data_IF_884264372725
#
_entry.id   IF_884264372725
#
_cell.length_a   1.000
_cell.length_b   1.000
_cell.length_c   1.000
_cell.angle_alpha   90.00
_cell.angle_beta   90.00
_cell.angle_gamma   90.00
#
_symmetry.space_group_name_H-M   'P 1'
#
loop_
_entity.id
_entity.type
_entity.pdbx_description
1 polymer ?
#
# COMPACT_ATOMS: atom_id res chain seq x y z
N UNK A 1 -9.01 6.31 19.45
CA UNK A 1 -7.85 4.86 18.62
C UNK A 1 -7.58 4.24 20.17
N UNK A 2 -7.48 2.81 20.06
CA UNK A 2 -6.87 2.40 20.85
C UNK A 2 -5.36 1.75 20.61
N UNK A 3 -4.36 2.21 21.90
CA UNK A 3 -2.87 1.89 21.52
C UNK A 3 -2.98 0.31 21.22
N UNK A 4 -2.17 -0.30 20.11
CA UNK A 4 -2.01 -1.61 20.06
C UNK A 4 -1.17 -2.36 20.28
N UNK A 5 -1.65 -3.87 20.92
CA UNK A 5 -1.23 -4.58 21.51
C UNK A 5 0.37 -4.88 21.23
N UNK A 6 0.81 -4.46 20.51
CA UNK A 6 2.01 -4.79 19.53
C UNK A 6 1.92 -4.04 18.59
N UNK A 7 3.10 -3.34 17.67
CA UNK A 7 3.09 -2.32 17.06
C UNK A 7 4.01 -3.68 15.56
N UNK A 8 3.54 -3.89 14.52
CA UNK A 8 4.35 -5.02 13.30
C UNK A 8 5.21 -4.02 12.72
N UNK A 9 6.49 -4.67 12.06
CA UNK A 9 7.31 -3.88 10.82
C UNK A 9 6.97 -4.52 9.68
N UNK A 10 7.07 -3.55 8.73
CA UNK A 10 6.66 -4.12 7.35
C UNK A 10 7.87 -3.55 6.42
N UNK A 11 8.56 -4.45 5.95
CA UNK A 11 9.56 -3.99 4.38
C UNK A 11 9.00 -3.58 3.51
N UNK A 12 9.58 -2.21 2.81
CA UNK A 12 9.41 -1.74 1.24
C UNK A 12 10.15 -1.68 0.58
N UNK A 13 10.17 -1.43 -1.23
CA UNK A 13 11.02 -1.40 -1.93
C UNK A 13 11.37 -3.10 -2.07
N UNK A 14 10.24 -3.46 -2.15
CA UNK A 14 10.27 -5.02 -2.56
C UNK A 14 10.23 -5.56 -4.04
N UNK A 15 10.03 -4.54 -5.07
CA UNK A 15 10.27 -4.43 -6.28
C UNK A 15 11.16 -3.48 -6.79
N UNK A 16 12.24 -2.71 -6.04
CA UNK A 16 12.83 -1.51 -6.52
C UNK A 16 14.35 -2.49 -6.06
N UNK A 17 15.35 -1.51 -6.82
CA UNK A 17 17.14 -1.83 -6.79
C UNK A 17 17.17 -3.16 -6.99
N UNK A 18 17.99 -3.63 -5.82
CA UNK A 18 17.88 -5.39 -5.93
C UNK A 18 17.12 -6.15 -6.32
N UNK A 19 16.12 -5.46 -5.68
CA UNK A 19 14.39 -6.38 -5.43
C UNK A 19 13.78 -6.44 -6.88
N UNK A 20 14.55 -5.69 -7.73
CA UNK A 20 14.03 -5.70 -8.69
C UNK A 20 14.68 -7.12 -10.00
N UNK A 21 15.88 -7.56 -9.58
CA UNK A 21 16.03 -9.16 -9.95
C UNK A 21 16.08 -10.17 -9.83
N UNK A 22 15.37 -11.02 -9.50
CA UNK A 22 14.60 -12.40 -8.95
C UNK A 22 15.30 -13.05 -7.62
N UNK A 23 16.76 -13.19 -7.96
CA UNK A 23 17.53 -13.80 -6.77
C UNK A 23 17.52 -12.67 -5.48
N UNK A 24 17.93 -11.65 -5.92
CA UNK A 24 17.89 -10.26 -4.47
C UNK A 24 16.26 -10.55 -4.38
N UNK A 25 14.97 -10.32 -5.25
CA UNK A 25 13.79 -10.32 -4.30
C UNK A 25 13.56 -11.44 -3.45
N UNK A 26 13.94 -12.98 -4.26
CA UNK A 26 13.41 -13.98 -3.48
C UNK A 26 14.38 -13.82 -1.75
N UNK A 27 15.20 -13.73 -2.02
CA UNK A 27 16.55 -13.94 -0.80
C UNK A 27 16.03 -12.61 0.25
N UNK A 28 15.72 -11.60 -0.50
CA UNK A 28 15.50 -11.22 0.93
C UNK A 28 14.00 -11.24 0.96
N UNK A 29 13.45 -11.60 0.62
CA UNK A 29 11.75 -11.90 0.87
C UNK A 29 11.62 -12.94 2.02
N UNK A 30 12.10 -14.07 2.02
CA UNK A 30 13.02 -15.07 2.77
C UNK A 30 13.01 -14.59 3.96
N UNK A 31 14.58 -13.75 3.94
CA UNK A 31 15.27 -13.27 5.24
C UNK A 31 14.63 -12.37 6.06
N UNK A 32 13.78 -11.64 5.56
CA UNK A 32 12.77 -10.55 6.20
C UNK A 32 11.31 -11.16 6.91
N UNK A 33 10.92 -12.84 6.33
CA UNK A 33 10.16 -13.74 6.79
C UNK A 33 10.93 -13.98 8.13
N UNK A 34 12.27 -14.30 7.94
CA UNK A 34 12.82 -15.35 9.08
C UNK A 34 13.25 -14.38 10.44
N UNK A 35 13.23 -13.06 9.70
CA UNK A 35 13.63 -12.15 10.42
C UNK A 35 12.62 -11.33 11.40
N UNK A 36 11.17 -11.64 11.07
CA UNK A 36 9.64 -11.62 12.23
C UNK A 36 9.17 -10.40 11.70
N UNK A 37 9.71 -10.10 10.11
CA UNK A 37 8.71 -8.71 9.72
C UNK A 37 7.41 -9.12 9.02
N UNK A 38 5.75 -8.21 9.26
CA UNK A 38 5.01 -8.77 9.45
C UNK A 38 4.16 -8.70 7.87
N UNK A 39 4.79 -7.77 7.04
CA UNK A 39 4.37 -7.67 5.60
C UNK A 39 5.59 -7.00 5.02
N UNK A 40 5.92 -7.37 3.14
CA UNK A 40 6.70 -7.03 2.37
C UNK A 40 5.46 -6.08 1.49
N UNK A 41 6.29 -4.70 1.14
CA UNK A 41 5.69 -3.47 0.41
C UNK A 41 6.11 -3.66 -0.75
N UNK A 42 5.49 -3.22 -2.01
CA UNK A 42 5.90 -2.74 -3.23
C UNK A 42 5.10 -1.71 -3.90
N UNK A 43 5.70 -0.83 -4.33
CA UNK A 43 5.17 0.57 -4.65
C UNK A 43 4.77 0.73 -6.28
N UNK A 44 4.21 1.94 -6.64
CA UNK A 44 3.69 2.28 -7.52
C UNK A 44 4.09 3.09 -8.93
N UNK A 45 4.98 3.02 -10.30
CA UNK A 45 4.67 4.12 -11.09
C UNK A 45 5.38 2.98 -12.47
N UNK A 46 4.02 3.57 -12.91
CA UNK A 46 4.19 2.82 -14.69
C UNK A 46 4.96 3.70 -15.80
N UNK A 47 5.34 4.19 -15.52
CA UNK A 47 6.10 5.22 -16.18
C UNK A 47 6.80 6.42 -15.19
N UNK A 48 8.21 6.92 -15.81
CA UNK A 48 8.71 8.14 -15.03
C UNK A 48 9.28 9.29 -15.74
N UNK A 49 9.02 10.23 -15.03
CA UNK A 49 9.48 11.99 -16.33
C UNK A 49 10.88 11.51 -16.49
N UNK A 50 11.02 12.16 -17.93
CA UNK A 50 12.73 12.19 -18.42
C UNK A 50 12.53 13.51 -19.78
N UNK A 51 13.21 14.41 -19.04
CA UNK A 51 14.03 14.15 -17.84
C UNK A 51 13.25 14.66 -16.33
N UNK A 52 13.76 13.85 -15.15
CA UNK A 52 13.46 13.98 -13.74
C UNK A 52 12.82 15.33 -13.92
N UNK A 53 11.75 15.52 -12.99
CA UNK A 53 10.70 16.42 -12.71
C UNK A 53 10.26 16.47 -11.00
N UNK A 54 10.32 17.68 -10.13
CA UNK A 54 9.88 17.35 -9.52
C UNK A 54 7.94 17.47 -9.77
N UNK A 55 7.17 16.45 -9.14
CA UNK A 55 7.36 15.51 -7.10
C UNK A 55 7.94 14.63 -7.61
N UNK A 56 8.87 13.65 -8.87
CA UNK A 56 9.16 12.77 -9.06
C UNK A 56 10.43 12.17 -7.92
N UNK A 57 10.46 11.15 -7.44
CA UNK A 57 11.21 10.61 -6.34
C UNK A 57 12.20 10.25 -6.74
N UNK A 58 12.09 8.92 -8.05
CA UNK A 58 12.86 8.58 -8.79
C UNK A 58 13.73 8.93 -9.98
N UNK A 59 14.82 8.62 -10.59
CA UNK A 59 15.27 8.94 -11.75
C UNK A 59 14.53 8.43 -12.91
N UNK A 60 14.56 9.09 -14.22
CA UNK A 60 13.72 8.35 -15.81
C UNK A 60 14.27 6.72 -15.83
N UNK A 61 15.66 6.48 -15.19
CA UNK A 61 16.11 5.16 -15.40
C UNK A 61 16.41 3.99 -14.42
N UNK A 62 15.59 4.62 -13.34
CA UNK A 62 15.41 3.55 -12.12
C UNK A 62 14.22 2.33 -12.10
N UNK A 63 14.92 1.58 -11.88
CA UNK A 63 14.18 0.29 -12.35
C UNK A 63 13.27 -0.01 -11.16
N UNK A 64 11.97 -0.06 -11.23
CA UNK A 64 10.64 -0.60 -10.72
C UNK A 64 9.79 -1.06 -11.83
N UNK A 65 9.66 -2.65 -10.97
CA UNK A 65 8.76 -3.28 -11.39
C UNK A 65 7.34 -3.26 -10.91
N UNK A 66 6.22 -3.69 -11.91
CA UNK A 66 5.10 -3.34 -11.05
C UNK A 66 5.01 -3.97 -9.86
N UNK A 67 4.00 -3.78 -9.26
CA UNK A 67 3.65 -4.12 -7.68
C UNK A 67 2.53 -5.70 -7.68
N UNK A 68 2.24 -5.46 -8.69
CA UNK A 68 1.16 -7.12 -8.29
C UNK A 68 1.97 -8.44 -9.22
N UNK A 69 2.70 -8.06 -10.45
CA UNK A 69 3.79 -9.17 -11.08
C UNK A 69 4.82 -9.09 -9.40
N UNK A 70 5.58 -8.04 -8.95
CA UNK A 70 6.34 -8.36 -8.09
C UNK A 70 6.23 -9.06 -6.80
N UNK A 71 5.09 -8.60 -5.71
CA UNK A 71 4.63 -9.54 -4.90
C UNK A 71 3.84 -10.72 -5.35
N UNK A 72 3.37 -11.24 -6.77
CA UNK A 72 3.05 -12.43 -6.68
C UNK A 72 4.13 -13.49 -7.07
N UNK A 73 5.61 -12.77 -7.22
CA UNK A 73 6.60 -13.68 -7.53
C UNK A 73 7.32 -14.28 -5.67
N UNK A 74 6.86 -12.89 -4.68
CA UNK A 74 7.16 -12.83 -3.87
C UNK A 74 6.27 -14.10 -3.03
N UNK A 75 5.08 -14.04 -3.43
CA UNK A 75 4.61 -15.22 -2.56
C UNK A 75 4.55 -16.43 -3.12
N UNK A 76 4.87 -16.66 -4.21
CA UNK A 76 6.06 -18.13 -4.54
C UNK A 76 7.13 -18.38 -3.51
N UNK A 77 8.26 -17.36 -2.80
CA UNK A 77 8.97 -17.57 -2.28
C UNK A 77 8.96 -17.50 -0.98
N UNK A 78 7.65 -16.97 -0.23
CA UNK A 78 7.47 -16.98 1.18
C UNK A 78 6.20 -17.26 1.78
N UNK A 79 5.94 -18.03 3.07
CA UNK A 79 4.68 -18.75 3.53
C UNK A 79 3.72 -18.09 4.40
N UNK A 80 4.60 -17.02 5.25
CA UNK A 80 3.46 -16.66 6.17
C UNK A 80 3.06 -15.11 6.25
N UNK A 81 4.61 -14.30 5.69
CA UNK A 81 4.64 -12.77 5.78
C UNK A 81 3.31 -12.26 4.36
N UNK A 82 3.38 -11.13 5.15
CA UNK A 82 2.21 -10.65 4.31
C UNK A 82 2.25 -9.13 3.00
N UNK A 83 1.61 -9.84 2.14
CA UNK A 83 1.80 -8.91 0.92
C UNK A 83 1.30 -7.52 0.82
N UNK A 84 2.03 -6.28 0.55
CA UNK A 84 1.75 -4.70 0.78
C UNK A 84 1.61 -4.66 -0.46
N UNK A 85 0.62 -3.30 -1.16
CA UNK A 85 1.01 -2.48 -2.13
C UNK A 85 0.92 -1.46 -1.70
N UNK A 86 2.26 -0.52 -1.57
CA UNK A 86 1.92 0.91 -0.93
C UNK A 86 2.60 1.97 -2.21
N UNK A 87 1.98 2.30 -2.92
CA UNK A 87 0.29 2.03 -3.16
C UNK A 87 0.24 2.15 -4.10
N UNK A 88 -0.78 0.90 -4.87
CA UNK A 88 -1.88 1.18 -6.35
C UNK A 88 -2.27 2.46 -6.74
N UNK A 89 -1.88 3.10 -7.66
CA UNK A 89 -2.08 4.49 -8.09
C UNK A 89 -3.60 4.12 -8.80
N UNK A 90 -4.83 3.69 -8.07
CA UNK A 90 -6.03 3.32 -8.60
C UNK A 90 -6.60 3.80 -9.86
N UNK A 91 -6.53 5.11 -9.91
CA UNK A 91 -7.00 5.86 -10.84
C UNK A 91 -6.54 5.45 -12.67
N UNK A 92 -5.35 5.06 -12.77
CA UNK A 92 -4.25 4.57 -14.00
C UNK A 92 -4.76 3.25 -14.43
N UNK A 93 -5.28 2.45 -13.68
CA UNK A 93 -5.44 1.02 -13.54
C UNK A 93 -7.50 0.72 -14.30
N UNK A 94 -7.71 -0.17 -15.14
CA UNK A 94 -9.01 -0.69 -15.31
C UNK A 94 -9.29 -1.17 -13.99
N UNK A 95 -10.29 -0.79 -13.38
CA UNK A 95 -10.91 -1.25 -11.83
C UNK A 95 -11.26 -3.18 -11.81
N UNK A 96 -12.02 -3.47 -13.33
CA UNK A 96 -12.49 -4.55 -13.10
C UNK A 96 -11.36 -5.72 -13.36
N UNK A 97 -10.40 -5.30 -14.52
CA UNK A 97 -8.69 -5.87 -14.53
C UNK A 97 -7.89 -5.99 -13.43
N UNK A 98 -7.93 -4.93 -12.21
CA UNK A 98 -7.10 -5.12 -11.29
C UNK A 98 -7.64 -5.49 -10.37
N UNK A 99 -8.98 -5.79 -9.94
CA UNK A 99 -9.97 -6.55 -9.32
C UNK A 99 -10.11 -7.89 -9.71
N UNK A 100 -10.06 -8.80 -10.45
CA UNK A 100 -9.53 -9.66 -10.70
C UNK A 100 -8.01 -10.06 -10.23
N UNK A 101 -6.65 -9.31 -11.00
CA UNK A 101 -5.30 -9.73 -10.63
C UNK A 101 -5.43 -9.67 -8.85
N UNK A 102 -5.75 -8.47 -8.21
CA UNK A 102 -5.56 -8.69 -6.96
C UNK A 102 -6.33 -10.28 -5.85
N UNK A 103 -7.61 -10.52 -6.81
CA UNK A 103 -8.50 -11.60 -6.19
C UNK A 103 -7.47 -12.76 -6.85
N UNK A 104 -6.89 -12.84 -8.02
CA UNK A 104 -5.88 -13.86 -8.46
C UNK A 104 -4.38 -13.93 -7.47
N UNK A 105 -4.33 -12.84 -7.47
CA UNK A 105 -2.66 -12.56 -6.16
C UNK A 105 -3.35 -13.36 -4.58
N UNK A 106 -4.58 -12.73 -4.22
CA UNK A 106 -5.10 -13.23 -2.79
C UNK A 106 -5.18 -14.57 -2.76
N UNK A 107 -5.63 -15.54 -3.80
CA UNK A 107 -5.94 -16.92 -3.92
C UNK A 107 -4.42 -17.32 -3.93
N UNK A 108 -3.20 -16.87 -4.75
CA UNK A 108 -2.13 -17.53 -4.94
C UNK A 108 -1.73 -17.70 -3.45
N UNK A 109 -1.52 -16.14 -2.65
CA UNK A 109 -0.95 -15.96 -1.44
C UNK A 109 -1.67 -16.57 -0.39
N UNK A 110 -2.71 -17.59 -0.56
CA UNK A 110 -3.60 -17.89 0.56
C UNK A 110 -4.08 -16.36 1.53
N UNK A 111 -4.26 -15.57 1.08
CA UNK A 111 -5.33 -14.50 1.77
C UNK A 111 -4.37 -13.71 2.24
N UNK A 112 -3.20 -13.49 2.09
CA UNK A 112 -2.16 -12.88 2.40
C UNK A 112 -1.87 -11.39 1.97
N UNK A 113 -2.74 -10.86 1.34
CA UNK A 113 -2.56 -9.73 0.33
C UNK A 113 -3.30 -8.41 1.24
N UNK A 114 -2.74 -7.29 1.51
CA UNK A 114 -3.30 -6.25 1.74
C UNK A 114 -3.24 -4.86 0.65
N UNK A 115 -4.32 -4.45 0.38
CA UNK A 115 -4.40 -3.51 -1.26
C UNK A 115 -4.44 -2.24 -0.50
N UNK A 116 -3.19 -1.42 -0.66
CA UNK A 116 -3.03 -0.09 -0.39
C UNK A 116 -3.10 0.58 -1.43
N UNK A 117 -4.17 1.76 -1.40
CA UNK A 117 -4.33 2.46 -2.62
C UNK A 117 -4.58 4.21 -2.75
N UNK A 118 -3.95 4.56 -3.36
CA UNK A 118 -4.02 5.83 -3.66
C UNK A 118 -4.32 6.91 -4.76
N UNK A 119 -4.47 7.95 -5.33
CA UNK A 119 -5.28 9.15 -5.96
C UNK A 119 -3.67 9.23 -7.09
N UNK A 120 -2.79 9.24 -6.52
CA UNK A 120 -1.40 9.58 -7.45
C UNK A 120 -1.34 10.74 -7.57
N UNK A 121 0.06 11.37 -7.81
CA UNK A 121 0.80 12.94 -7.69
C UNK A 121 1.31 13.59 -8.63
N UNK A 122 1.86 11.98 -9.85
CA UNK A 122 2.57 12.15 -10.61
C UNK A 122 1.89 12.71 -11.66
N UNK A 123 1.45 13.95 -12.20
CA UNK A 123 0.94 14.21 -13.52
C UNK A 123 1.29 14.05 -14.58
N UNK A 124 2.45 14.06 -14.98
CA UNK A 124 3.83 13.29 -16.37
C UNK A 124 3.04 11.80 -16.49
N UNK A 125 2.65 11.32 -15.70
CA UNK A 125 2.18 9.79 -15.63
C UNK A 125 0.76 9.51 -16.38
N UNK A 126 -0.06 10.36 -15.44
CA UNK A 126 -1.43 10.38 -15.78
C UNK A 126 -1.28 11.00 -17.16
N UNK A 127 -0.85 11.47 -17.57
CA UNK A 127 -0.92 12.48 -19.20
C UNK A 127 -0.03 11.21 -19.72
N UNK A 128 0.84 10.27 -19.79
CA UNK A 128 1.22 8.87 -20.44
C UNK A 128 0.38 8.27 -20.83
N UNK A 129 -0.60 8.17 -19.69
CA UNK A 129 -1.32 6.99 -19.63
C UNK A 129 -2.79 7.37 -20.46
N UNK A 130 -3.03 8.84 -20.90
CA UNK A 130 -4.04 9.13 -21.94
C UNK A 130 -5.19 9.35 -20.07
N UNK A 131 -4.71 9.57 -19.05
CA UNK A 131 -5.82 9.56 -17.83
C UNK A 131 -6.18 10.89 -16.98
N UNK A 132 -7.27 11.44 -17.33
CA UNK A 132 -7.13 13.24 -16.88
C UNK A 132 -6.72 12.76 -15.27
N UNK A 133 -5.94 13.85 -15.03
CA UNK A 133 -5.38 14.32 -13.62
C UNK A 133 -5.71 14.48 -12.78
N UNK A 134 -7.28 15.83 -12.62
CA UNK A 134 -8.22 16.60 -12.13
C UNK A 134 -9.13 15.60 -11.84
N UNK A 135 -9.51 14.64 -12.50
CA UNK A 135 -10.52 13.37 -12.09
C UNK A 135 -10.19 12.21 -11.03
N UNK A 136 -8.96 12.46 -11.10
CA UNK A 136 -8.06 11.14 -9.88
C UNK A 136 -8.71 11.14 -9.16
N UNK A 137 -9.38 12.10 -7.86
CA UNK A 137 -9.42 11.50 -6.72
C UNK A 137 -11.55 11.05 -7.16
N UNK A 138 -11.89 11.41 -7.85
CA UNK A 138 -13.73 10.88 -7.93
C UNK A 138 -13.17 9.64 -8.36
N UNK A 139 -12.42 9.30 -9.80
CA UNK A 139 -11.83 8.01 -10.50
C UNK A 139 -11.58 7.23 -9.13
N UNK A 140 -11.34 7.47 -8.46
CA UNK A 140 -10.51 6.42 -7.26
C UNK A 140 -11.72 5.89 -6.15
N UNK A 141 -12.67 7.26 -5.78
CA UNK A 141 -13.41 6.83 -5.37
C UNK A 141 -14.96 5.84 -5.84
N UNK A 142 -14.89 6.45 -7.68
CA UNK A 142 -15.74 5.06 -8.30
C UNK A 142 -15.17 3.78 -8.47
N UNK A 143 -14.35 3.78 -8.37
CA UNK A 143 -12.89 2.32 -8.94
C UNK A 143 -13.46 1.55 -7.42
N UNK A 144 -12.91 2.18 -6.52
CA UNK A 144 -12.98 1.45 -5.41
C UNK A 144 -14.87 0.52 -4.88
N UNK A 145 -15.60 1.34 -5.49
CA UNK A 145 -17.24 0.75 -5.35
C UNK A 145 -17.29 -0.39 -6.06
N UNK A 146 -16.73 -0.21 -7.36
CA UNK A 146 -16.94 -1.32 -8.62
C UNK A 146 -16.15 -2.34 -8.08
N UNK A 147 -14.83 -2.37 -7.60
CA UNK A 147 -14.35 -3.31 -6.88
C UNK A 147 -15.07 -4.41 -5.91
N UNK A 148 -15.37 -3.64 -4.96
CA UNK A 148 -16.31 -4.38 -3.85
C UNK A 148 -17.79 -4.75 -4.69
N UNK A 149 -18.12 -3.99 -5.32
CA UNK A 149 -19.25 -4.99 -6.16
C UNK A 149 -19.19 -5.94 -6.54
N UNK A 150 -18.08 -6.18 -7.20
CA UNK A 150 -18.15 -7.22 -7.98
C UNK A 150 -17.08 -7.97 -7.09
N UNK A 151 -16.40 -8.16 -6.45
CA UNK A 151 -16.21 -8.84 -4.94
C UNK A 151 -17.21 -9.47 -4.39
N UNK A 152 -18.17 -8.59 -3.67
CA UNK A 152 -19.25 -9.12 -2.60
C UNK A 152 -20.55 -9.26 -3.39
N UNK A 153 -21.18 -8.69 -4.47
CA UNK A 153 -22.18 -8.91 -4.52
C UNK A 153 -22.59 -10.09 -5.39
N UNK A 154 -23.54 -11.01 -5.37
CA UNK A 154 -23.84 -12.35 -5.36
C UNK A 154 -24.36 -12.45 -7.05
N UNK A 155 -25.27 -10.82 -7.45
CA UNK A 155 -25.34 -10.72 -9.14
C UNK A 155 -24.37 -9.41 -9.01
N UNK A 156 -23.06 -9.62 -9.60
CA UNK A 156 -22.73 -7.98 -9.30
C UNK A 156 -23.47 -7.22 -10.17
N UNK A 157 -23.47 -5.66 -10.12
CA UNK A 157 -24.02 -4.73 -11.31
C UNK A 157 -23.50 -3.24 -10.30
N UNK A 158 -23.20 -2.21 -10.80
CA UNK A 158 -22.56 -1.20 -10.54
C UNK A 158 -22.27 -0.04 -11.48
N UNK A 159 -23.23 1.06 -11.91
CA UNK A 159 -23.33 2.19 -12.72
C UNK A 159 -23.07 3.06 -12.13
N UNK A 160 -21.74 3.80 -11.87
CA UNK A 160 -21.10 4.71 -11.62
C UNK A 160 -20.74 6.15 -13.06
N UNK A 161 -19.57 7.10 -12.33
CA UNK A 161 -19.28 7.69 -13.67
C UNK A 161 -18.26 7.49 -14.28
N UNK A 162 -17.81 6.47 -13.98
CA UNK A 162 -16.58 6.21 -14.76
C UNK A 162 -16.35 4.87 -15.50
N UNK A 163 -16.90 4.00 -14.72
CA UNK A 163 -17.16 2.43 -14.93
C UNK A 163 -18.68 2.30 -14.50
N UNK A 164 -19.27 1.27 -15.47
CA UNK A 164 -20.48 0.46 -15.16
C UNK A 164 -20.26 -0.87 -15.88
N UNK A 165 -21.32 -1.92 -15.21
CA UNK A 165 -21.00 -3.38 -15.40
C UNK A 165 -22.11 -4.09 -14.79
N UNK A 166 -23.11 -4.70 -15.61
CA UNK A 166 -24.01 -5.96 -15.07
C UNK A 166 -23.69 -7.05 -15.96
N UNK A 167 -24.87 -8.21 -15.26
CA UNK A 167 -24.38 -9.57 -15.87
C UNK A 167 -23.32 -9.93 -16.44
N UNK A 168 -22.14 -9.61 -15.17
CA UNK A 168 -20.88 -10.38 -15.40
C UNK A 168 -20.28 -10.46 -13.85
N UNK A 169 -19.29 -11.81 -13.72
CA UNK A 169 -18.73 -12.27 -12.74
C UNK A 169 -17.68 -12.56 -12.92
N UNK A 170 -16.62 -12.40 -11.59
CA UNK A 170 -15.72 -12.86 -11.54
C UNK A 170 -14.96 -13.51 -10.35
N UNK A 171 -14.11 -14.66 -10.75
CA UNK A 171 -13.76 -15.52 -10.20
C UNK A 171 -12.37 -16.22 -10.02
N UNK A 172 -11.36 -16.21 -8.91
CA UNK A 172 -12.07 -16.05 -7.43
C UNK A 172 -12.17 -14.60 -6.93
N UNK A 173 -12.77 -15.30 -5.79
CA UNK A 173 -13.25 -13.27 -5.21
C UNK A 173 -12.15 -13.55 -3.45
N UNK A 174 -12.04 -12.56 -3.26
CA UNK A 174 -10.84 -12.59 -2.03
C UNK A 174 -11.97 -12.45 -1.01
N UNK A 175 -11.24 -13.44 0.04
CA UNK A 175 -12.60 -14.02 1.00
C UNK A 175 -12.24 -13.11 2.33
N UNK A 176 -11.13 -11.94 2.42
CA UNK A 176 -11.53 -10.88 3.09
C UNK A 176 -9.87 -10.13 3.01
N UNK A 177 -10.16 -8.98 1.43
CA UNK A 177 -9.28 -8.30 1.42
C UNK A 177 -9.38 -6.80 2.02
N UNK A 178 -8.05 -6.87 2.98
CA UNK A 178 -8.19 -5.53 3.76
C UNK A 178 -7.45 -4.22 2.89
N UNK A 179 -8.41 -3.09 2.87
CA UNK A 179 -7.77 -1.74 2.07
C UNK A 179 -7.42 -1.12 2.91
N UNK A 180 -6.45 0.03 2.30
CA UNK A 180 -5.54 0.61 2.93
C UNK A 180 -5.99 2.20 2.25
N UNK A 181 -6.44 3.19 2.71
CA UNK A 181 -5.87 4.32 1.42
C UNK A 181 -5.04 5.12 2.04
N UNK A 182 -4.09 5.50 1.13
CA UNK A 182 -2.69 6.36 1.31
C UNK A 182 -2.98 8.01 0.91
N UNK A 183 -2.31 8.64 1.35
CA UNK A 183 -2.43 10.01 1.26
C UNK A 183 -2.84 10.76 2.62
N UNK A 184 -2.33 12.61 2.29
CA UNK A 184 -2.08 13.35 3.25
C UNK A 184 -3.21 14.63 3.01
N UNK A 185 -4.31 14.50 1.96
CA UNK A 185 -5.57 15.48 1.52
C UNK A 185 -6.83 15.01 2.71
N UNK A 186 -7.10 16.03 2.78
CA UNK A 186 -8.69 15.99 3.01
C UNK A 186 -9.76 14.92 2.51
N UNK A 187 -9.49 14.49 1.21
CA UNK A 187 -10.14 13.22 0.69
C UNK A 187 -9.63 12.20 0.89
N UNK A 188 -8.44 11.72 0.84
CA UNK A 188 -7.28 10.67 1.24
C UNK A 188 -7.94 10.40 2.86
N UNK A 189 -8.23 11.25 3.99
CA UNK A 189 -8.71 10.98 5.02
C UNK A 189 -10.36 10.41 5.62
N UNK A 190 -10.81 11.42 4.32
CA UNK A 190 -12.35 10.92 4.13
C UNK A 190 -12.75 9.71 3.98
N UNK A 191 -11.61 9.14 2.52
CA UNK A 191 -11.69 7.37 1.91
C UNK A 191 -11.39 6.18 2.95
N UNK A 192 -10.52 6.71 4.04
CA UNK A 192 -10.02 6.17 5.07
C UNK A 192 -11.22 5.67 6.04
N UNK A 193 -11.72 7.00 6.85
CA UNK A 193 -12.69 6.87 7.37
C UNK A 193 -14.06 5.96 7.15
N UNK A 194 -14.30 6.41 5.69
CA UNK A 194 -16.01 6.13 5.47
C UNK A 194 -15.94 4.70 4.74
N UNK A 195 -14.35 4.61 4.08
CA UNK A 195 -14.65 2.82 3.58
C UNK A 195 -13.32 2.12 3.43
N UNK A 196 -12.36 2.85 4.04
CA UNK A 196 -11.13 1.35 4.18
C UNK A 196 -10.86 0.86 5.26
N UNK A 197 -9.77 0.10 5.36
CA UNK A 197 -9.76 -0.90 6.57
C UNK A 197 -8.73 0.18 7.45
N UNK A 198 -7.94 0.35 6.86
CA UNK A 198 -6.77 1.45 7.51
C UNK A 198 -6.58 2.35 6.37
N UNK A 199 -5.17 3.50 7.42
CA UNK A 199 -5.05 4.58 6.41
C UNK A 199 -3.42 4.27 6.30
N UNK A 200 -2.55 4.85 5.47
CA UNK A 200 -1.45 4.41 5.33
C UNK A 200 -0.89 6.00 5.15
N UNK A 201 0.28 6.43 5.71
CA UNK A 201 0.85 7.95 5.67
C UNK A 201 2.03 7.43 5.31
N UNK A 202 2.27 8.20 4.11
CA UNK A 202 4.16 7.72 3.33
C UNK A 202 5.34 9.07 3.82
N UNK A 203 6.17 8.67 4.41
CA UNK A 203 7.30 9.59 4.67
C UNK A 203 7.19 10.89 5.79
N UNK A 204 6.58 10.09 7.03
CA UNK A 204 6.12 11.20 8.04
C UNK A 204 7.18 10.71 9.49
N UNK A 205 7.69 12.35 9.91
CA UNK A 205 8.19 11.78 11.10
C UNK A 205 6.82 12.18 12.81
N UNK A 206 7.08 11.63 13.72
CA UNK A 206 6.39 12.16 14.76
C UNK A 206 5.19 13.14 14.62
N UNK A 207 5.80 14.55 14.14
CA UNK A 207 5.35 15.07 14.29
C UNK A 207 4.46 15.26 13.10
N UNK A 208 4.61 14.86 12.26
CA UNK A 208 3.99 14.71 10.92
C UNK A 208 2.57 13.86 11.08
N UNK A 209 3.04 12.93 11.68
CA UNK A 209 2.33 11.42 12.24
C UNK A 209 1.05 12.12 12.58
N UNK A 210 1.51 12.47 14.35
CA UNK A 210 0.44 13.14 15.21
C UNK A 210 -0.48 14.18 14.16
N UNK A 211 0.30 15.44 13.35
CA UNK A 211 -0.83 16.33 12.38
C UNK A 211 -1.59 15.26 11.24
N UNK A 212 -1.20 14.24 11.09
CA UNK A 212 -2.26 13.25 10.13
C UNK A 212 -3.50 12.59 10.95
N UNK A 213 -2.88 12.20 12.30
CA UNK A 213 -3.71 11.35 12.88
C UNK A 213 -5.09 12.21 13.46
N UNK A 214 -4.51 13.80 13.89
CA UNK A 214 -5.36 14.56 14.12
C UNK A 214 -6.72 15.30 12.62
N UNK A 215 -6.01 15.01 11.52
CA UNK A 215 -6.97 15.25 10.05
C UNK A 215 -7.68 13.79 10.54
N UNK A 216 -7.41 12.48 10.32
CA UNK A 216 -8.11 11.57 10.47
C UNK A 216 -9.07 11.86 11.59
N UNK A 217 -9.17 12.07 12.87
CA UNK A 217 -10.04 12.39 14.05
C UNK A 217 -11.05 13.87 13.58
N UNK A 218 -10.54 15.17 12.57
CA UNK A 218 -11.23 15.58 12.50
C UNK A 218 -12.32 15.06 10.56
N UNK A 219 -12.09 14.47 10.42
CA UNK A 219 -12.58 13.32 9.25
C UNK A 219 -13.72 12.31 9.96
N UNK A 220 -13.09 11.82 11.40
CA UNK A 220 -14.16 11.06 11.79
C UNK A 220 -15.13 11.36 12.19
N UNK A 221 -14.81 13.04 12.61
CA UNK A 221 -16.38 13.69 12.98
C UNK A 221 -16.93 14.13 11.82
N UNK A 222 -16.90 13.97 11.02
CA UNK A 222 -17.49 14.42 9.84
C UNK A 222 -18.05 13.32 9.20
N UNK A 223 -17.65 12.70 9.14
CA UNK A 223 -17.82 11.37 8.01
C UNK A 223 -18.46 9.80 9.10
N UNK A 224 -18.77 9.35 8.37
CA UNK A 224 -19.30 7.99 9.23
C UNK A 224 -18.68 7.13 9.14
N UNK A 225 -17.79 6.18 9.58
CA UNK A 225 -17.42 4.59 9.39
C UNK A 225 -18.55 3.82 9.49
N UNK A 226 -18.70 2.94 8.71
CA UNK A 226 -19.66 1.36 9.12
C UNK A 226 -18.68 0.58 9.83
N UNK A 227 -19.71 0.32 10.90
CA UNK A 227 -19.26 -0.73 11.98
C UNK A 227 -18.70 -2.08 11.56
N UNK A 228 -19.24 -1.91 10.54
CA UNK A 228 -18.39 -3.41 9.82
C UNK A 228 -16.96 -3.48 9.68
N UNK A 229 -16.52 -2.23 9.48
CA UNK A 229 -15.43 -2.07 9.25
C UNK A 229 -14.18 -1.86 10.09
N UNK A 230 -15.12 -1.89 11.69
CA UNK A 230 -13.94 -1.73 12.78
C UNK A 230 -13.14 -0.90 12.78
N UNK A 231 -11.96 -0.84 13.93
CA UNK A 231 -11.41 0.39 14.13
C UNK A 231 -10.21 0.54 13.14
N UNK A 232 -9.78 2.15 12.76
CA UNK A 232 -9.20 2.37 11.67
C UNK A 232 -7.58 1.54 11.67
N UNK A 233 -7.05 0.97 11.01
CA UNK A 233 -5.72 0.91 11.10
C UNK A 233 -4.60 2.10 10.71
N UNK A 234 -3.93 2.14 11.46
CA UNK A 234 -2.80 3.00 10.89
C UNK A 234 -1.67 2.65 10.63
N UNK A 235 -1.36 2.48 9.29
CA UNK A 235 0.17 2.26 8.96
C UNK A 235 1.28 3.53 8.51
N UNK A 236 2.16 3.66 8.91
CA UNK A 236 3.65 4.51 8.15
C UNK A 236 4.23 4.09 7.95
N UNK A 237 5.08 4.85 7.04
CA UNK A 237 6.21 4.78 6.40
C UNK A 237 7.32 6.15 7.32
N UNK A 238 8.26 5.61 8.31
CA UNK A 238 8.95 7.04 8.57
C UNK A 238 9.83 7.80 7.84
N UNK A 239 10.40 9.16 8.03
CA UNK A 239 11.38 9.65 6.99
C UNK A 239 12.61 8.61 6.95
N UNK A 240 12.72 8.06 7.99
CA UNK A 240 14.00 7.71 8.37
C UNK A 240 14.18 6.43 8.93
N UNK A 241 15.10 4.96 9.57
CA UNK A 241 14.70 4.19 10.49
C UNK A 241 14.72 4.53 11.45
N UNK A 242 13.52 4.75 12.43
CA UNK A 242 13.69 4.96 13.84
C UNK A 242 14.57 3.81 14.81
N UNK A 243 15.63 4.64 15.61
CA UNK A 243 15.30 3.66 16.88
C UNK A 243 14.39 3.02 17.79
N UNK A 244 14.39 2.44 18.44
CA UNK A 244 13.97 1.68 19.53
C UNK A 244 12.46 2.56 20.37
N UNK A 245 13.22 3.84 20.85
CA UNK A 245 12.47 4.98 21.75
C UNK A 245 11.40 5.79 20.65
N UNK A 246 11.68 5.70 19.35
CA UNK A 246 11.42 6.86 18.09
C UNK A 246 9.94 5.82 17.80
N UNK A 247 10.39 4.19 17.63
CA UNK A 247 9.42 3.36 17.32
C UNK A 247 8.25 3.42 18.78
N UNK A 248 8.72 2.93 19.89
CA UNK A 248 8.19 3.23 20.91
C UNK A 248 7.22 4.56 20.90
N UNK A 249 6.97 5.51 20.73
CA UNK A 249 6.66 6.86 20.18
C UNK A 249 5.57 6.96 19.40
N UNK A 250 6.22 6.02 17.80
CA UNK A 250 4.95 5.85 16.98
C UNK A 250 4.00 4.68 17.37
N UNK A 251 4.46 4.07 18.12
CA UNK A 251 2.97 2.79 18.76
C UNK A 251 2.17 4.43 19.48
N UNK A 252 2.90 4.47 20.78
CA UNK A 252 2.27 5.50 21.45
C UNK A 252 0.94 6.49 21.13
N UNK A 253 1.45 7.08 19.51
CA UNK A 253 0.73 7.56 18.83
C UNK A 253 -0.58 6.78 18.27
N UNK A 254 -0.27 5.94 18.30
CA UNK A 254 -1.66 4.58 17.71
C UNK A 254 -1.46 3.92 16.45
N UNK A 255 0.17 4.18 15.75
CA UNK A 255 0.61 3.53 15.16
C UNK A 255 0.46 2.01 14.80
N UNK A 256 0.04 1.15 14.52
CA UNK A 256 -0.45 -0.58 14.27
C UNK A 256 0.87 -0.76 13.30
N UNK A 257 1.34 -0.19 12.39
CA UNK A 257 2.46 -0.99 11.52
C UNK A 257 3.50 0.18 10.90
N UNK A 258 4.74 0.20 11.14
CA UNK A 258 5.64 0.65 10.58
C UNK A 258 6.24 -0.18 9.50
N UNK A 259 6.23 0.46 8.09
CA UNK A 259 6.66 -0.02 6.97
C UNK A 259 7.86 0.78 6.61
N UNK A 260 9.17 0.10 6.66
CA UNK A 260 10.00 0.63 7.44
C UNK A 260 11.07 0.64 5.70
N UNK A 261 11.19 1.71 5.62
CA UNK A 261 11.50 2.08 4.21
C UNK A 261 13.53 1.83 3.73
N UNK A 262 14.20 0.82 3.00
CA UNK A 262 15.43 1.19 2.64
C UNK A 262 15.61 2.64 2.08
N UNK A 263 17.05 3.12 2.29
CA UNK A 263 17.86 4.00 1.59
C UNK A 263 17.80 3.24 0.43
N UNK A 264 17.54 4.22 -1.08
CA UNK A 264 17.68 3.77 -2.24
C UNK A 264 18.85 3.18 -2.98
N UNK A 265 18.99 2.51 -3.62
CA UNK A 265 20.13 2.13 -4.49
C UNK A 265 21.21 1.24 -3.54
N UNK A 266 20.24 0.74 -2.65
CA UNK A 266 21.30 -0.28 -2.04
C UNK A 266 21.51 -1.98 -2.78
N UNK A 267 22.48 -2.29 -3.13
CA UNK A 267 22.63 -3.85 -3.72
C UNK A 267 21.79 -4.81 -2.64
N UNK A 268 22.36 -5.83 -2.91
CA UNK A 268 21.38 -7.06 -2.39
C UNK A 268 22.60 -7.15 -0.85
N UNK A 269 23.38 -6.99 -0.28
CA UNK A 269 24.72 -7.15 0.75
C UNK A 269 24.07 -6.23 2.02
N UNK A 270 24.17 -4.81 1.07
CA UNK A 270 23.44 -3.52 1.97
C UNK A 270 22.03 -3.98 2.62
N UNK A 271 21.32 -4.08 1.40
CA UNK A 271 19.89 -4.74 1.81
C UNK A 271 19.72 -5.80 2.98
N UNK A 272 20.42 -6.80 3.01
CA UNK A 272 20.37 -8.21 3.45
C UNK A 272 20.60 -7.14 4.58
N UNK A 273 21.76 -6.51 5.29
CA UNK A 273 22.58 -5.80 6.84
C UNK A 273 21.31 -4.95 6.82
N UNK A 274 20.78 -3.67 6.30
CA UNK A 274 19.35 -3.27 6.73
C UNK A 274 18.88 -4.31 7.21
N UNK A 275 17.69 -5.33 6.72
CA UNK A 275 16.81 -6.42 7.07
C UNK A 275 17.50 -6.53 9.02
N UNK A 276 18.68 -7.36 8.64
CA UNK A 276 19.35 -7.65 10.01
C UNK A 276 19.72 -6.70 11.24
N UNK A 277 19.75 -5.62 10.62
CA UNK A 277 19.57 -4.23 11.79
C UNK A 277 18.56 -4.10 11.96
N UNK A 278 17.41 -4.11 11.84
CA UNK A 278 15.81 -3.62 11.99
C UNK A 278 15.77 -5.15 12.74
N UNK A 279 16.09 -6.32 12.54
CA UNK A 279 15.80 -7.25 13.04
C UNK A 279 16.13 -7.63 14.42
N UNK A 280 17.44 -7.04 14.58
CA UNK A 280 18.24 -6.74 16.06
C UNK A 280 17.52 -5.55 17.34
N UNK A 281 17.57 -4.79 16.33
CA UNK A 281 17.28 -3.41 16.69
C UNK A 281 15.91 -3.01 17.14
N UNK A 282 14.60 -3.68 16.74
CA UNK A 282 13.37 -3.36 16.32
C UNK A 282 12.30 -4.35 16.99
N UNK A 283 12.45 -5.43 16.07
CA UNK A 283 11.51 -6.70 16.28
C UNK A 283 12.12 -7.55 17.39
N UNK A 284 13.12 -8.25 17.37
CA UNK A 284 14.19 -8.66 18.57
C UNK A 284 14.30 -7.74 19.84
#
# INVERSE_FOLDING_TARGET
>A
MTVPDAMTFGLFSMNMDACSYPEGAARIARLAEAAGFDSLWAGEHVVLPDPQAPPSPMAAGDSILDPLIALTFLAAHTTTIRLGTGIIVLPQRNPLVLAKELASLDALSGGRLILGVGVGYLEPEFRALGIPFADRGARTDDYLAAMRAIWTQPKPAYHGRFVSFAGVQAHPQPTRLPILTGGHSPGAYRRAVEGADGWYGFALDLAGTAHALDRLLDAASRYARPASLGELEISVTPRRLPDRDEAARFAALGVHRLILMPPGGLDESALTDYVSTVERSLIR
#
